data_IF_162492685390
#
_entry.id   IF_162492685390
#
_cell.length_a   1.000
_cell.length_b   1.000
_cell.length_c   1.000
_cell.angle_alpha   90.00
_cell.angle_beta   90.00
_cell.angle_gamma   90.00
#
_symmetry.space_group_name_H-M   'P 1'
#
loop_
_entity.id
_entity.type
_entity.pdbx_description
1 polymer ?
#
# COMPACT_ATOMS: atom_id res chain seq x y z
N UNK A 1 2.00 10.07 -19.75
CA UNK A 1 2.04 10.08 -18.97
C UNK A 1 1.95 8.41 -17.93
N UNK A 2 1.38 7.47 -18.66
CA UNK A 2 1.55 6.10 -17.29
C UNK A 2 3.44 5.79 -17.18
N UNK A 3 3.85 5.94 -18.18
CA UNK A 3 5.71 5.32 -18.19
C UNK A 3 6.10 6.05 -17.47
N UNK A 4 5.80 7.52 -16.79
CA UNK A 4 6.51 7.98 -15.64
C UNK A 4 6.02 7.83 -14.73
N UNK A 5 4.88 7.46 -14.36
CA UNK A 5 3.71 7.08 -12.53
C UNK A 5 4.33 5.41 -12.77
N UNK A 6 4.60 4.59 -13.68
CA UNK A 6 5.39 3.16 -13.63
C UNK A 6 6.89 3.72 -13.39
N UNK A 7 7.60 3.95 -13.71
CA UNK A 7 8.89 4.41 -13.30
C UNK A 7 9.20 4.67 -11.88
N UNK A 8 8.54 5.93 -11.26
CA UNK A 8 8.56 6.55 -10.29
C UNK A 8 7.99 5.47 -9.15
N UNK A 9 6.82 4.56 -9.58
CA UNK A 9 6.84 3.73 -8.56
C UNK A 9 7.66 2.07 -8.42
N UNK A 10 8.60 2.17 -9.81
CA UNK A 10 9.66 1.04 -9.68
C UNK A 10 10.92 1.40 -8.71
N UNK A 11 10.70 3.07 -9.10
CA UNK A 11 12.11 3.23 -8.31
C UNK A 11 11.80 3.72 -6.41
N UNK A 12 10.28 4.12 -6.25
CA UNK A 12 9.98 3.87 -4.68
C UNK A 12 9.70 2.31 -4.39
N UNK A 13 9.68 0.82 -4.97
CA UNK A 13 9.58 0.09 -4.63
C UNK A 13 10.75 -0.51 -4.20
N UNK A 14 12.05 -0.04 -5.10
CA UNK A 14 13.40 0.10 -5.40
C UNK A 14 14.04 0.35 -4.08
N UNK A 15 13.98 1.63 -3.85
CA UNK A 15 14.14 2.40 -2.27
C UNK A 15 13.57 2.10 -1.09
N UNK A 16 12.04 1.32 -1.01
CA UNK A 16 11.63 0.51 -0.32
C UNK A 16 12.16 -0.85 0.38
N UNK A 17 12.81 -1.78 -0.65
CA UNK A 17 12.95 -3.00 -0.56
C UNK A 17 14.71 -2.83 -1.17
N UNK A 18 15.27 -2.59 -0.40
CA UNK A 18 16.85 -2.38 -1.12
C UNK A 18 17.32 -4.00 -1.32
N UNK A 19 17.37 -4.52 0.10
CA UNK A 19 17.41 -5.97 -0.33
C UNK A 19 17.25 -6.74 -1.15
N UNK A 20 16.14 -6.68 -2.05
CA UNK A 20 15.80 -7.49 -3.18
C UNK A 20 15.88 -6.80 -4.35
N UNK A 21 16.07 -7.59 -5.35
CA UNK A 21 15.74 -6.97 -6.90
C UNK A 21 14.39 -6.77 -7.13
N UNK A 22 13.78 -6.04 -7.87
CA UNK A 22 12.89 -5.33 -8.58
C UNK A 22 12.04 -6.50 -8.85
N UNK A 23 12.51 -7.45 -9.46
CA UNK A 23 12.25 -8.52 -9.91
C UNK A 23 11.26 -9.49 -8.76
N UNK A 24 12.45 -9.48 -7.69
CA UNK A 24 12.26 -10.70 -6.61
C UNK A 24 11.28 -9.69 -5.81
N UNK A 25 11.38 -8.67 -5.68
CA UNK A 25 10.07 -7.69 -4.77
C UNK A 25 8.78 -7.91 -5.58
N UNK A 26 8.87 -7.78 -6.80
CA UNK A 26 7.42 -8.18 -7.30
C UNK A 26 7.14 -9.86 -7.18
N UNK A 27 7.78 -10.56 -7.51
CA UNK A 27 7.38 -11.82 -7.27
C UNK A 27 7.37 -12.56 -5.72
N UNK A 28 7.98 -11.62 -4.77
CA UNK A 28 7.34 -11.74 -3.48
C UNK A 28 5.87 -10.96 -3.05
N UNK A 29 5.64 -9.59 -3.65
CA UNK A 29 4.60 -9.24 -3.56
C UNK A 29 3.17 -10.22 -4.17
N UNK A 30 3.63 -10.71 -5.34
CA UNK A 30 2.09 -11.48 -5.74
C UNK A 30 2.26 -12.70 -5.09
N UNK A 31 3.25 -13.30 -5.04
CA UNK A 31 3.09 -14.46 -3.67
C UNK A 31 2.44 -14.10 -2.49
N UNK A 32 2.81 -13.35 -1.79
CA UNK A 32 2.29 -12.64 -0.80
C UNK A 32 0.50 -12.33 -1.27
N UNK A 33 0.19 -11.67 -2.05
CA UNK A 33 -0.99 -11.95 -2.23
C UNK A 33 -1.42 -12.90 -2.37
N UNK A 34 -0.96 -13.90 -3.44
CA UNK A 34 -1.79 -15.01 -3.72
C UNK A 34 -2.04 -15.86 -2.84
N UNK A 35 -0.83 -16.10 -1.50
CA UNK A 35 -1.63 -16.67 -0.56
C UNK A 35 -2.25 -15.79 0.60
N UNK A 36 -2.22 -14.57 0.55
CA UNK A 36 -3.45 -14.13 1.74
C UNK A 36 -4.57 -14.30 0.56
N UNK A 37 -5.18 -14.31 -0.27
CA UNK A 37 -6.57 -15.02 -0.91
C UNK A 37 -6.63 -16.34 -0.72
N UNK A 38 -5.48 -17.34 -0.92
CA UNK A 38 -5.69 -18.69 -0.59
C UNK A 38 -5.94 -19.47 0.52
N UNK A 39 -5.48 -18.73 1.35
CA UNK A 39 -5.15 -18.87 2.89
C UNK A 39 -3.97 -19.65 3.05
N UNK A 40 -3.16 -19.83 2.08
CA UNK A 40 -2.41 -21.42 1.94
C UNK A 40 -0.97 -20.92 2.41
N UNK A 41 -0.61 -19.68 3.10
CA UNK A 41 0.25 -19.06 3.83
C UNK A 41 1.46 -20.05 4.82
N UNK A 42 0.58 -20.81 5.75
CA UNK A 42 0.60 -21.67 6.80
C UNK A 42 1.43 -23.33 6.32
N UNK A 43 1.21 -23.25 4.78
CA UNK A 43 1.50 -24.56 4.08
C UNK A 43 3.04 -24.00 3.63
N UNK A 44 3.87 -22.84 3.12
CA UNK A 44 4.59 -22.72 2.56
C UNK A 44 6.00 -23.12 3.66
N UNK A 45 7.60 -23.48 3.23
CA UNK A 45 8.97 -23.90 3.36
C UNK A 45 8.83 -22.35 4.82
N UNK A 46 9.42 -23.14 5.89
CA UNK A 46 10.06 -22.23 6.81
C UNK A 46 10.74 -20.81 6.41
N UNK A 47 11.79 -20.89 5.47
CA UNK A 47 12.79 -19.83 4.99
C UNK A 47 11.96 -18.92 4.07
N UNK A 48 10.75 -19.09 3.05
CA UNK A 48 9.76 -18.78 2.37
C UNK A 48 8.83 -17.83 2.90
N UNK A 49 8.52 -18.49 3.98
CA UNK A 49 7.36 -17.58 5.03
C UNK A 49 8.35 -16.28 5.92
N UNK A 50 9.51 -16.39 6.31
CA UNK A 50 10.28 -15.17 6.72
C UNK A 50 10.82 -14.27 5.78
N UNK A 51 10.74 -14.58 4.38
CA UNK A 51 11.16 -13.89 3.55
C UNK A 51 9.86 -13.20 2.93
N UNK A 52 8.66 -13.77 3.22
CA UNK A 52 7.00 -13.05 2.64
C UNK A 52 7.09 -12.03 3.91
N UNK A 53 7.31 -12.49 5.01
CA UNK A 53 6.67 -11.47 6.34
C UNK A 53 7.76 -10.45 6.61
N UNK A 54 9.11 -10.55 5.85
CA UNK A 54 9.82 -9.61 5.52
C UNK A 54 9.58 -8.39 4.20
N UNK A 55 8.96 -9.27 3.36
CA UNK A 55 8.30 -8.15 2.21
C UNK A 55 6.66 -6.90 2.88
N UNK A 56 5.96 -7.93 3.72
CA UNK A 56 4.36 -7.62 4.25
C UNK A 56 5.33 -6.74 5.31
N UNK A 57 6.51 -6.89 5.71
CA UNK A 57 6.45 -5.67 7.31
C UNK A 57 6.85 -4.27 6.70
N UNK A 58 7.64 -4.87 5.10
CA UNK A 58 8.11 -3.10 4.77
C UNK A 58 7.25 -2.64 3.94
N UNK A 59 5.93 -3.18 3.51
CA UNK A 59 4.89 -2.45 3.18
C UNK A 59 4.13 -2.10 3.68
N UNK A 60 4.00 -2.54 5.24
CA UNK A 60 3.22 -2.05 6.20
C UNK A 60 3.91 -0.39 6.75
N UNK A 61 5.36 -0.80 6.76
CA UNK A 61 5.82 0.62 6.41
C UNK A 61 5.65 1.97 5.87
N UNK A 62 5.72 1.32 4.67
CA UNK A 62 5.50 1.91 3.38
C UNK A 62 3.56 2.58 3.92
N UNK A 63 3.02 1.98 3.61
CA UNK A 63 1.96 2.41 3.82
C UNK A 63 1.37 2.94 4.83
N UNK A 64 1.94 3.07 6.26
CA UNK A 64 1.68 3.89 7.90
C UNK A 64 2.65 5.24 7.34
N UNK A 65 3.41 5.23 6.67
CA UNK A 65 3.91 6.57 6.18
C UNK A 65 3.54 7.12 5.02
N UNK A 66 2.60 6.56 4.50
CA UNK A 66 1.77 7.36 3.27
C UNK A 66 0.22 7.89 3.88
N UNK A 67 0.03 6.95 5.04
CA UNK A 67 -1.41 7.14 6.20
C UNK A 67 -1.04 9.05 6.37
N UNK A 68 -0.19 9.23 7.06
CA UNK A 68 -0.61 10.79 7.07
C UNK A 68 -0.90 11.72 6.44
N UNK A 69 -0.21 11.46 4.67
CA UNK A 69 -0.12 11.92 3.34
C UNK A 69 -1.38 11.70 2.57
N UNK A 70 -1.85 10.82 3.39
CA UNK A 70 -3.39 10.11 2.65
C UNK A 70 -4.77 11.54 3.55
N UNK A 71 -4.42 11.72 4.85
CA UNK A 71 -5.32 11.68 5.55
C UNK A 71 -5.30 13.67 5.51
N UNK A 72 -4.19 14.17 5.52
CA UNK A 72 -4.51 15.12 5.05
C UNK A 72 -4.34 16.09 4.24
N UNK A 73 -4.52 14.95 2.84
CA UNK A 73 -5.22 15.49 1.86
C UNK A 73 -6.68 15.50 1.91
N UNK A 74 -7.01 14.57 2.65
CA UNK A 74 -8.93 14.76 2.51
C UNK A 74 -9.16 15.67 3.88
N UNK A 75 -8.26 15.95 4.95
CA UNK A 75 -8.61 17.26 5.00
C UNK A 75 -8.82 18.75 4.85
N UNK A 76 -7.65 18.34 3.96
CA UNK A 76 -7.68 19.68 2.78
C UNK A 76 -8.68 20.05 1.93
N UNK A 77 -9.65 19.08 2.03
CA UNK A 77 -11.13 19.02 0.92
C UNK A 77 -12.23 19.26 1.85
N UNK A 78 -12.21 19.13 2.61
CA UNK A 78 -13.56 19.67 4.01
C UNK A 78 -13.82 20.72 4.03
N UNK A 79 -13.18 21.62 3.36
CA UNK A 79 -13.62 23.12 3.65
C UNK A 79 -14.83 23.67 2.99
N UNK A 80 -15.16 23.12 2.22
CA UNK A 80 -16.62 23.89 0.71
C UNK A 80 -17.14 22.93 0.80
N UNK A 81 -18.22 23.13 1.69
CA UNK A 81 -19.86 23.57 1.18
C UNK A 81 -20.99 22.84 2.33
N UNK A 82 -21.56 24.52 2.76
CA UNK A 82 -22.92 24.34 3.85
C UNK A 82 -23.39 23.51 4.64
N UNK A 83 -23.72 23.61 5.72
CA UNK A 83 -24.66 23.62 6.43
C UNK A 83 -25.96 23.80 6.35
N UNK A 84 -26.38 22.55 5.74
CA UNK A 84 -27.98 22.75 5.58
C UNK A 84 -28.66 23.31 5.97
N UNK A 85 -29.20 24.31 5.65
CA UNK A 85 -30.68 25.29 6.10
C UNK A 85 -31.48 24.32 5.93
N UNK A 86 -32.14 24.15 7.33
CA UNK A 86 -33.47 23.53 7.44
C UNK A 86 -34.42 24.85 7.43
N UNK A 87 -34.96 24.45 6.39
CA UNK A 87 -36.06 25.99 6.40
C UNK A 87 -37.20 25.23 6.90
N UNK A 88 -37.92 24.89 8.12
CA UNK A 88 -39.01 24.27 8.32
C UNK A 88 -40.35 25.11 8.17
N UNK A 89 -41.38 24.31 7.12
CA UNK A 89 -42.45 25.23 6.60
C UNK A 89 -43.51 25.06 7.80
N UNK A 90 -44.11 26.51 8.13
CA UNK A 90 -45.49 26.66 8.84
C UNK A 90 -46.39 26.45 7.52
#
# INVERSE_FOLDING_TARGET
MEKQKTQLFEDMLQECFQEFSLEETRAYLWQLFSLTVSGAYNSQPLERREKLLAVYAHLQQVLNALEPMLTESTLGSRQLTDPYIIKSPE
#
